data_IF_974238707583
#
_entry.id   IF_974238707583
#
_cell.length_a   1.000
_cell.length_b   1.000
_cell.length_c   1.000
_cell.angle_alpha   90.00
_cell.angle_beta   90.00
_cell.angle_gamma   90.00
#
_symmetry.space_group_name_H-M   'P 1'
#
loop_
_entity.id
_entity.type
_entity.pdbx_description
1 polymer ?
#
# COMPACT_ATOMS: atom_id res chain seq x y z
N UNK A 1 -17.48 -55.39 31.87
CA UNK A 1 -16.44 -54.83 30.92
C UNK A 1 -16.22 -54.66 30.14
N UNK A 2 -16.67 -53.42 29.38
CA UNK A 2 -17.06 -52.94 27.82
C UNK A 2 -15.98 -52.19 27.57
N UNK A 3 -15.10 -52.58 26.50
CA UNK A 3 -13.91 -51.86 25.61
C UNK A 3 -14.85 -51.13 24.96
N UNK A 4 -14.51 -49.82 24.53
CA UNK A 4 -14.96 -48.60 24.00
C UNK A 4 -13.48 -48.44 23.19
N UNK A 5 -13.54 -48.68 21.63
CA UNK A 5 -12.70 -47.98 20.80
C UNK A 5 -12.48 -46.20 20.82
N UNK A 6 -11.53 -46.21 20.56
CA UNK A 6 -10.88 -44.98 20.91
C UNK A 6 -10.73 -44.40 19.82
N UNK A 7 -11.35 -43.47 18.43
CA UNK A 7 -11.70 -43.15 17.48
C UNK A 7 -10.45 -41.92 17.67
N UNK A 8 -9.35 -41.92 16.81
CA UNK A 8 -8.58 -40.78 16.47
C UNK A 8 -9.55 -39.54 15.09
N UNK A 9 -9.88 -38.81 15.42
CA UNK A 9 -10.17 -38.03 14.48
C UNK A 9 -8.67 -37.34 14.08
N UNK A 10 -7.97 -37.53 12.98
CA UNK A 10 -7.44 -36.63 12.33
C UNK A 10 -7.96 -35.80 11.92
N UNK A 11 -7.00 -34.66 12.96
CA UNK A 11 -7.23 -33.08 12.69
C UNK A 11 -6.57 -32.85 11.21
N UNK A 12 -7.46 -31.69 10.26
CA UNK A 12 -6.96 -31.25 9.44
C UNK A 12 -6.38 -29.90 9.47
N UNK A 13 -5.17 -29.58 9.25
CA UNK A 13 -4.81 -28.20 9.25
C UNK A 13 -5.63 -27.63 8.18
N UNK A 14 -6.83 -26.94 8.38
CA UNK A 14 -7.47 -25.60 8.29
C UNK A 14 -7.03 -24.82 8.48
N UNK A 15 -5.87 -23.91 7.53
CA UNK A 15 -5.22 -22.85 7.61
C UNK A 15 -6.09 -21.56 7.19
N UNK A 16 -6.53 -21.10 8.27
CA UNK A 16 -7.38 -20.36 8.67
C UNK A 16 -7.30 -18.80 7.52
N UNK A 17 -7.86 -19.14 6.77
CA UNK A 17 -7.55 -17.81 5.91
C UNK A 17 -8.24 -17.04 6.80
N UNK A 18 -7.91 -15.65 7.51
CA UNK A 18 -7.91 -14.79 8.75
C UNK A 18 -8.70 -13.90 7.54
N UNK A 19 -10.12 -14.11 7.24
CA UNK A 19 -10.90 -12.98 6.88
C UNK A 19 -10.63 -11.78 6.94
N UNK A 20 -10.18 -10.98 6.55
CA UNK A 20 -9.61 -9.27 6.72
C UNK A 20 -10.85 -8.81 7.18
N UNK A 21 -10.99 -8.23 8.04
CA UNK A 21 -12.17 -7.50 8.54
C UNK A 21 -12.11 -6.23 7.34
N UNK A 22 -13.22 -5.70 6.67
CA UNK A 22 -13.06 -4.65 5.63
C UNK A 22 -12.77 -3.62 6.24
N UNK A 23 -11.55 -2.80 6.01
CA UNK A 23 -11.11 -1.83 6.16
C UNK A 23 -12.18 -0.33 6.60
N UNK A 24 -12.54 0.13 6.85
CA UNK A 24 -13.65 0.75 7.22
C UNK A 24 -12.97 2.19 6.88
N UNK A 25 -11.84 2.86 6.27
CA UNK A 25 -11.24 3.54 5.39
C UNK A 25 -10.16 2.99 4.53
N UNK A 26 -9.53 3.81 3.57
CA UNK A 26 -8.76 3.99 3.04
C UNK A 26 -8.03 4.90 2.43
N UNK A 27 -6.25 5.08 2.69
CA UNK A 27 -6.20 6.50 1.85
C UNK A 27 -5.20 5.70 1.30
N UNK A 28 -4.82 7.42 -0.09
CA UNK A 28 -4.03 7.04 -1.07
C UNK A 28 -2.46 8.06 -0.58
N UNK A 29 -1.34 8.09 -0.67
CA UNK A 29 -0.53 8.89 -0.38
C UNK A 29 0.50 8.99 -1.38
N UNK A 30 0.75 9.96 -2.01
CA UNK A 30 1.29 10.39 -3.34
C UNK A 30 3.05 10.88 -3.27
N UNK A 31 3.84 9.79 -3.48
CA UNK A 31 5.62 9.89 -2.91
C UNK A 31 6.21 9.18 -4.23
N UNK A 32 7.48 9.60 -4.17
CA UNK A 32 8.28 9.15 -5.21
C UNK A 32 8.29 7.41 -4.63
N UNK A 33 8.60 6.58 -5.81
CA UNK A 33 8.79 5.15 -5.79
C UNK A 33 9.56 4.76 -4.49
N UNK A 34 11.07 5.82 -5.01
CA UNK A 34 12.17 5.41 -4.29
C UNK A 34 11.49 6.03 -2.48
N UNK A 35 11.01 6.75 -2.24
CA UNK A 35 10.48 7.29 -1.07
C UNK A 35 9.37 6.10 -0.72
N UNK A 36 8.52 5.34 -1.17
CA UNK A 36 7.68 4.81 -0.98
C UNK A 36 8.56 3.44 -0.01
N UNK A 37 9.65 3.17 -1.27
CA UNK A 37 10.51 1.89 -0.36
C UNK A 37 11.49 2.10 0.78
N UNK A 38 11.52 3.72 1.26
CA UNK A 38 12.36 3.90 2.36
C UNK A 38 11.21 3.81 3.47
N UNK A 39 10.25 4.23 3.15
CA UNK A 39 8.93 3.97 4.24
C UNK A 39 8.30 3.08 4.14
N UNK A 40 8.51 1.62 3.60
CA UNK A 40 8.05 -0.14 3.44
C UNK A 40 9.28 -0.26 4.47
N UNK A 41 10.49 -0.18 4.03
CA UNK A 41 11.66 -0.58 4.85
C UNK A 41 11.63 -0.53 6.31
N UNK A 42 11.53 0.81 6.47
CA UNK A 42 11.47 1.34 7.68
C UNK A 42 10.02 1.25 8.88
N UNK A 43 9.01 0.58 8.10
CA UNK A 43 7.60 0.23 8.84
C UNK A 43 7.05 1.76 9.14
N UNK A 44 7.26 3.07 8.37
CA UNK A 44 6.88 4.45 8.53
C UNK A 44 6.36 4.69 7.59
N UNK A 45 5.28 5.89 7.64
CA UNK A 45 4.78 7.01 6.57
C UNK A 45 5.84 8.36 7.23
N UNK A 46 5.73 9.18 6.24
CA UNK A 46 6.17 10.53 6.11
C UNK A 46 5.89 11.27 5.19
N UNK A 47 4.51 11.82 5.27
CA UNK A 47 4.13 12.49 4.12
C UNK A 47 4.00 14.25 4.21
N UNK A 48 4.09 15.11 3.14
CA UNK A 48 4.08 16.71 3.17
C UNK A 48 5.26 16.96 3.87
N UNK A 49 6.43 16.72 3.55
CA UNK A 49 7.56 16.98 4.21
C UNK A 49 7.69 17.00 5.95
N UNK A 50 6.82 16.08 6.36
CA UNK A 50 7.24 15.71 7.80
C UNK A 50 5.75 16.49 8.73
N UNK A 51 5.08 17.10 7.99
CA UNK A 51 3.91 18.02 8.45
C UNK A 51 2.81 17.50 9.21
N UNK A 52 2.28 17.69 10.53
CA UNK A 52 1.25 16.78 11.01
C UNK A 52 0.07 16.75 10.37
N UNK A 53 -0.44 17.66 9.89
CA UNK A 53 -1.85 17.82 9.18
C UNK A 53 -2.35 16.29 8.14
N UNK A 54 -1.33 16.22 7.80
CA UNK A 54 -2.25 14.85 6.65
C UNK A 54 -2.05 13.26 7.33
N UNK A 55 -0.77 13.11 8.62
CA UNK A 55 -0.34 12.20 9.24
C UNK A 55 -1.24 11.96 10.20
N UNK A 56 -2.08 13.09 10.70
CA UNK A 56 -2.92 13.41 12.28
C UNK A 56 -4.39 12.68 11.23
N UNK A 57 -4.70 12.61 10.25
CA UNK A 57 -5.94 12.39 9.83
C UNK A 57 -6.28 10.73 9.68
N UNK A 58 -4.99 9.78 9.37
CA UNK A 58 -5.14 8.45 9.96
C UNK A 58 -5.31 7.93 11.20
N UNK A 59 -5.93 6.78 11.00
CA UNK A 59 -6.28 6.03 12.37
C UNK A 59 -5.61 4.26 12.13
N UNK A 60 -5.37 4.15 13.36
CA UNK A 60 -4.76 2.73 13.70
C UNK A 60 -6.27 1.68 12.81
N UNK A 61 -5.85 0.46 11.88
CA UNK A 61 -6.54 0.28 11.37
C UNK A 61 -6.90 0.82 10.09
N UNK A 62 -6.84 1.96 9.73
CA UNK A 62 -6.89 2.21 8.11
C UNK A 62 -6.23 2.08 6.68
N UNK A 63 -6.47 1.39 6.16
CA UNK A 63 -5.92 0.80 5.01
C UNK A 63 -4.93 1.94 4.24
N UNK A 64 -3.91 1.90 3.89
CA UNK A 64 -2.88 2.72 2.93
C UNK A 64 -2.00 2.41 1.57
N UNK A 65 -2.32 3.10 0.86
CA UNK A 65 -1.57 2.34 -0.33
C UNK A 65 -0.65 4.24 -0.88
N UNK A 66 0.80 3.34 -1.51
CA UNK A 66 1.31 4.57 -2.44
C UNK A 66 1.13 4.61 -3.39
N UNK A 67 0.66 5.85 -3.61
CA UNK A 67 1.16 5.99 -6.04
C UNK A 67 2.06 7.27 -6.06
N UNK A 68 3.00 6.24 -6.94
CA UNK A 68 4.08 7.22 -7.31
C UNK A 68 4.09 7.55 -8.85
N UNK A 69 3.86 9.07 -8.66
CA UNK A 69 4.41 9.73 -10.10
C UNK A 69 5.29 9.46 -10.86
N UNK A 70 6.36 9.10 -10.14
CA UNK A 70 7.73 9.20 -10.59
C UNK A 70 8.82 8.48 -9.61
N UNK A 71 9.61 7.59 -10.62
CA UNK A 71 10.75 6.76 -9.47
C UNK A 71 11.75 7.57 -8.90
N UNK A 72 12.37 8.65 -8.55
CA UNK A 72 12.54 9.90 -7.53
C UNK A 72 12.12 11.31 -7.69
N UNK A 73 12.23 12.17 -6.33
CA UNK A 73 11.51 13.31 -6.51
C UNK A 73 12.11 14.26 -7.36
N UNK A 74 11.93 14.98 -8.10
CA UNK A 74 12.31 16.01 -9.32
C UNK A 74 12.35 15.33 -10.61
N UNK A 75 11.96 14.23 -10.87
CA UNK A 75 12.25 13.36 -12.36
C UNK A 75 11.09 13.64 -12.88
N UNK A 76 11.18 13.44 -14.50
CA UNK A 76 10.87 14.26 -15.37
C UNK A 76 9.61 13.09 -16.05
N UNK A 77 10.02 11.61 -15.66
CA UNK A 77 10.15 10.33 -16.52
C UNK A 77 9.07 9.66 -15.13
N UNK A 78 8.14 9.55 -16.12
CA UNK A 78 6.66 9.17 -15.39
C UNK A 78 6.71 7.45 -15.17
N UNK A 79 6.91 7.61 -13.88
CA UNK A 79 6.44 5.65 -13.41
C UNK A 79 4.97 5.87 -13.36
N UNK A 80 3.83 7.13 -12.83
CA UNK A 80 2.72 6.42 -12.53
C UNK A 80 2.23 4.86 -12.12
N UNK A 81 2.87 4.35 -10.75
CA UNK A 81 2.51 3.59 -10.35
C UNK A 81 1.98 3.24 -9.05
N UNK A 82 1.23 2.22 -8.46
CA UNK A 82 0.78 1.76 -6.79
C UNK A 82 2.39 1.00 -6.16
N UNK A 83 2.88 1.36 -5.39
CA UNK A 83 3.91 1.04 -5.17
C UNK A 83 4.45 0.10 -3.44
N UNK A 84 3.50 0.53 -2.99
CA UNK A 84 3.42 -0.14 -1.80
C UNK A 84 2.10 0.00 -1.07
N UNK A 85 1.42 -0.74 -0.23
CA UNK A 85 0.52 -0.90 0.71
C UNK A 85 0.53 -1.12 1.88
N UNK A 86 -0.45 -1.22 2.96
CA UNK A 86 -0.40 -1.30 4.35
C UNK A 86 -1.44 -1.02 4.68
N UNK A 87 -1.31 -1.42 6.46
CA UNK A 87 -2.16 -0.82 7.28
C UNK A 87 -1.78 0.12 8.30
N UNK A 88 -2.13 0.98 8.90
CA UNK A 88 -1.53 1.96 9.85
C UNK A 88 -2.00 1.17 11.20
N UNK A 89 -0.69 1.50 11.67
CA UNK A 89 -0.50 0.42 13.06
C UNK A 89 -0.39 1.20 14.12
N UNK A 90 0.10 2.67 14.49
CA UNK A 90 0.03 2.94 15.88
C UNK A 90 -1.40 4.00 16.01
N UNK A 91 -1.86 4.89 16.96
CA UNK A 91 -2.95 5.22 17.36
C UNK A 91 -3.01 6.39 16.68
N UNK A 92 -1.77 6.98 17.50
CA UNK A 92 -1.63 8.43 17.33
C UNK A 92 -0.29 9.05 16.44
N UNK A 93 -0.38 9.84 15.39
CA UNK A 93 1.11 10.33 14.75
C UNK A 93 2.35 10.84 15.80
N UNK A 94 3.33 10.06 15.91
CA UNK A 94 4.68 10.47 16.38
C UNK A 94 5.91 11.23 15.99
N UNK A 95 6.85 11.66 16.49
CA UNK A 95 8.01 12.64 16.24
C UNK A 95 9.03 11.62 15.84
N UNK A 96 10.08 11.72 14.61
CA UNK A 96 10.84 10.83 14.40
C UNK A 96 11.98 11.31 15.81
N UNK A 97 13.10 10.34 15.70
CA UNK A 97 14.01 10.44 17.00
C UNK A 97 14.69 11.13 16.66
N UNK A 98 15.41 11.47 15.51
CA UNK A 98 16.27 11.91 14.82
C UNK A 98 15.69 13.90 14.21
N UNK A 99 16.65 14.67 14.42
CA UNK A 99 16.47 15.47 14.04
C UNK A 99 16.75 15.76 12.17
N UNK A 100 16.14 15.83 11.12
CA UNK A 100 16.48 15.33 9.93
C UNK A 100 16.51 17.41 8.93
N UNK A 101 17.74 17.49 8.26
CA UNK A 101 17.34 18.47 7.28
C UNK A 101 16.76 18.59 6.27
N UNK A 102 15.66 19.30 6.17
CA UNK A 102 14.40 19.28 5.13
C UNK A 102 15.16 20.55 3.72
N UNK A 103 16.16 20.59 3.90
CA UNK A 103 16.05 21.82 2.20
C UNK A 103 15.99 23.18 2.81
N UNK A 104 15.70 23.57 2.03
CA UNK A 104 14.66 25.81 2.50
C UNK A 104 14.34 25.28 3.32
N UNK A 105 13.46 23.97 4.11
CA UNK A 105 12.34 24.31 5.13
C UNK A 105 13.43 24.41 6.54
N UNK A 106 14.73 24.19 6.57
CA UNK A 106 15.65 24.05 7.80
C UNK A 106 15.39 22.94 8.03
N UNK A 107 15.48 22.43 10.02
CA UNK A 107 15.95 20.98 10.41
C UNK A 107 15.38 21.03 11.48
N UNK A 108 14.02 20.07 11.12
CA UNK A 108 13.16 19.39 11.90
C UNK A 108 12.80 18.33 12.60
N UNK A 109 12.24 17.50 13.35
CA UNK A 109 11.91 16.37 13.64
C UNK A 109 9.99 15.96 12.79
N UNK A 110 10.43 15.18 11.94
CA UNK A 110 9.31 15.21 11.29
C UNK A 110 8.03 14.15 11.86
N UNK A 111 6.86 14.36 11.19
CA UNK A 111 6.13 13.47 11.77
C UNK A 111 5.66 12.45 10.79
N UNK A 112 5.49 11.37 11.65
CA UNK A 112 5.61 9.68 11.09
C UNK A 112 4.10 9.21 11.36
N UNK A 113 3.46 8.09 10.90
CA UNK A 113 2.67 7.54 11.25
C UNK A 113 3.52 5.69 10.97
N UNK A 114 3.16 4.81 12.10
CA UNK A 114 3.62 3.57 11.96
C UNK A 114 2.75 2.84 10.58
N UNK A 115 3.25 2.19 9.78
CA UNK A 115 2.72 1.38 8.88
C UNK A 115 2.74 0.02 8.89
N UNK A 116 2.08 -0.70 8.91
CA UNK A 116 2.43 -2.90 8.79
C UNK A 116 2.73 -2.95 6.97
N UNK A 117 3.62 -2.76 6.40
CA UNK A 117 3.78 -2.80 4.94
C UNK A 117 3.76 -4.37 5.16
N UNK A 118 2.71 -4.44 3.42
CA UNK A 118 2.62 -5.79 3.03
C UNK A 118 3.52 -5.94 1.70
N UNK A 119 3.88 -7.43 2.09
CA UNK A 119 4.88 -7.94 1.00
C UNK A 119 4.30 -8.01 -0.32
N UNK A 120 4.21 -6.94 -1.18
CA UNK A 120 3.56 -6.75 -2.80
C UNK A 120 4.63 -6.35 -3.83
N UNK A 121 4.43 -6.47 -4.51
CA UNK A 121 4.35 -5.86 -6.08
C UNK A 121 3.63 -4.74 -6.82
N UNK A 122 4.84 -3.90 -7.02
CA UNK A 122 4.59 -2.81 -7.62
C UNK A 122 2.87 -3.24 -8.97
N UNK A 123 2.13 -2.48 -9.37
CA UNK A 123 1.57 -2.38 -10.36
C UNK A 123 1.39 -0.89 -10.99
N UNK A 124 1.44 -0.74 -12.45
CA UNK A 124 1.29 0.42 -13.16
C UNK A 124 -0.56 0.39 -13.03
N UNK A 125 -0.25 1.88 -13.28
CA UNK A 125 -1.65 2.21 -12.85
C UNK A 125 -2.47 1.96 -13.94
N UNK A 126 -1.49 1.53 -15.38
CA UNK A 126 -2.72 1.28 -16.40
C UNK A 126 -3.48 0.19 -16.44
N UNK A 127 -2.65 -1.14 -15.81
CA UNK A 127 -3.21 -2.49 -15.23
C UNK A 127 -4.70 -2.08 -14.75
N UNK A 128 -4.92 -1.69 -13.76
CA UNK A 128 -6.19 -1.35 -13.05
C UNK A 128 -6.82 0.15 -13.32
N UNK A 129 -6.33 0.60 -14.45
CA UNK A 129 -7.09 1.98 -14.65
C UNK A 129 -8.63 1.72 -14.63
N UNK A 130 -9.06 0.81 -15.06
CA UNK A 130 -10.61 0.34 -15.62
C UNK A 130 -11.32 -0.02 -14.42
N UNK A 131 -10.68 -0.69 -13.01
CA UNK A 131 -11.06 -1.01 -12.17
C UNK A 131 -11.70 -0.49 -10.93
N UNK A 132 -10.81 0.80 -11.05
CA UNK A 132 -10.54 1.72 -9.48
C UNK A 132 -12.04 3.11 -9.89
N UNK A 133 -12.74 3.06 -8.93
CA UNK A 133 -13.78 4.20 -9.00
C UNK A 133 -12.84 5.42 -9.16
N UNK A 134 -11.75 5.64 -8.18
CA UNK A 134 -10.65 6.94 -8.05
C UNK A 134 -10.65 7.36 -9.79
N UNK A 135 -9.81 6.37 -11.24
CA UNK A 135 -9.90 7.11 -11.97
C UNK A 135 -11.08 7.26 -12.76
N UNK A 136 -12.53 6.98 -12.45
CA UNK A 136 -13.48 7.57 -13.15
C UNK A 136 -13.72 8.52 -12.55
N UNK A 137 -13.59 9.43 -11.65
CA UNK A 137 -13.52 10.27 -11.39
C UNK A 137 -13.33 11.77 -12.29
N UNK A 138 -13.66 12.48 -12.69
CA UNK A 138 -13.54 13.56 -13.51
C UNK A 138 -11.74 14.61 -12.82
N UNK A 139 -10.97 14.63 -13.56
CA UNK A 139 -9.58 15.60 -12.79
C UNK A 139 -9.16 14.72 -11.49
N UNK A 140 -9.35 13.53 -11.51
CA UNK A 140 -8.89 12.96 -10.21
C UNK A 140 -7.19 12.42 -10.01
N UNK A 141 -7.02 12.96 -11.31
CA UNK A 141 -4.99 13.27 -11.31
C UNK A 141 -4.92 14.66 -10.56
N UNK A 142 -6.15 15.63 -10.68
CA UNK A 142 -5.61 17.30 -9.89
C UNK A 142 -5.29 16.40 -8.19
N UNK A 143 -6.49 15.61 -7.63
CA UNK A 143 -6.42 15.61 -6.35
C UNK A 143 -5.53 14.90 -6.18
N UNK A 144 -4.15 14.65 -7.05
CA UNK A 144 -2.94 13.79 -6.64
C UNK A 144 -1.74 14.87 -5.85
N UNK A 145 -2.02 16.09 -6.29
CA UNK A 145 -1.21 17.23 -5.66
C UNK A 145 -1.34 17.19 -4.25
N UNK A 146 -2.43 16.97 -3.32
CA UNK A 146 -2.46 17.07 -2.03
C UNK A 146 -1.64 16.24 -1.05
N UNK A 147 -1.26 15.11 -1.85
CA UNK A 147 0.30 14.58 -1.46
C UNK A 147 -0.72 13.09 -0.62
N UNK A 148 -1.76 13.47 -0.29
CA UNK A 148 -2.78 12.39 0.52
C UNK A 148 -4.16 12.72 0.46
N UNK A 149 -5.00 11.37 0.18
CA UNK A 149 -6.40 11.87 -0.28
C UNK A 149 -7.18 10.73 0.19
N UNK A 150 -8.24 10.63 0.17
CA UNK A 150 -9.50 9.21 0.69
C UNK A 150 -9.73 8.46 -0.62
N UNK A 151 -9.10 6.97 -0.07
CA UNK A 151 -9.13 6.41 -1.05
C UNK A 151 -10.56 5.26 -0.92
N UNK A 152 -11.66 4.81 -1.86
CA UNK A 152 -12.58 3.95 -1.83
C UNK A 152 -12.29 2.85 -1.31
N UNK A 153 -12.61 1.74 -0.06
CA UNK A 153 -11.99 0.78 0.58
C UNK A 153 -12.32 -0.49 -0.51
N UNK A 154 -13.38 -0.78 -1.57
CA UNK A 154 -13.29 -1.36 -2.54
C UNK A 154 -11.98 -0.92 -3.86
N UNK A 155 -11.78 0.55 -3.87
CA UNK A 155 -10.39 0.74 -4.47
C UNK A 155 -9.53 -0.46 -3.96
N UNK A 156 -8.86 -0.08 -2.44
CA UNK A 156 -7.98 -0.51 -1.79
C UNK A 156 -8.00 -2.53 -2.23
N UNK A 157 -9.48 -2.61 -2.00
CA UNK A 157 -9.36 -4.42 -2.43
C UNK A 157 -9.29 -4.58 -3.77
N UNK A 158 -9.42 -3.74 -4.41
CA UNK A 158 -8.62 -4.09 -5.69
C UNK A 158 -7.02 -3.89 -6.23
N UNK A 159 -6.76 -3.11 -5.51
CA UNK A 159 -5.42 -2.44 -5.54
C UNK A 159 -4.40 -3.75 -4.92
N UNK A 160 -4.79 -4.32 -3.69
CA UNK A 160 -4.11 -5.13 -2.92
C UNK A 160 -3.90 -6.60 -3.81
N UNK A 161 -4.79 -6.86 -4.06
CA UNK A 161 -5.58 -8.32 -5.22
C UNK A 161 -3.99 -8.20 -6.36
N UNK A 162 -3.96 -6.69 -6.96
CA UNK A 162 -3.67 -6.46 -8.00
C UNK A 162 -2.07 -6.78 -7.64
N UNK A 163 -1.55 -6.17 -6.67
CA UNK A 163 -0.16 -5.92 -6.26
C UNK A 163 0.51 -7.20 -5.39
N UNK A 164 -0.59 -8.06 -4.99
CA UNK A 164 -0.87 -9.28 -3.94
C UNK A 164 -0.15 -10.82 -5.66
N UNK A 165 -1.01 -10.30 -6.50
CA UNK A 165 -0.73 -10.93 -7.94
C UNK A 165 0.77 -10.83 -8.36
N UNK A 166 1.08 -9.47 -8.82
CA UNK A 166 2.00 -8.79 -8.95
C UNK A 166 1.44 -8.29 -11.02
N UNK A 167 2.28 -8.09 -11.81
CA UNK A 167 2.29 -8.45 -13.54
C UNK A 167 2.45 -9.45 -13.34
N UNK A 168 1.53 -10.54 -13.72
CA UNK A 168 1.85 -11.54 -14.36
C UNK A 168 2.50 -11.29 -16.10
N UNK A 169 3.54 -11.59 -15.99
CA UNK A 169 4.32 -11.59 -17.38
C UNK A 169 3.44 -12.81 -18.43
N UNK A 170 3.17 -12.05 -19.37
CA UNK A 170 2.32 -12.67 -20.58
C UNK A 170 3.32 -14.29 -20.99
N UNK A 171 2.42 -15.64 -20.42
CA UNK A 171 3.57 -16.59 -20.65
C UNK A 171 3.39 -16.73 -21.90
N UNK A 172 4.70 -16.61 -22.60
CA UNK A 172 5.31 -16.86 -23.94
C UNK A 172 4.45 -17.99 -24.41
N UNK A 173 3.62 -17.86 -25.66
CA UNK A 173 2.95 -19.42 -26.10
C UNK A 173 4.24 -20.55 -26.40
N UNK A 174 4.65 -21.16 -25.37
CA UNK A 174 5.08 -22.78 -25.35
C UNK A 174 4.31 -23.37 -27.25
N UNK A 175 4.08 -22.94 -28.36
CA UNK A 175 3.74 -23.77 -29.31
C UNK A 175 4.76 -24.28 -29.71
N UNK A 176 5.11 -25.82 -29.85
CA UNK A 176 6.48 -26.49 -30.72
C UNK A 176 6.60 -25.86 -32.26
N UNK A 177 7.64 -25.21 -32.44
CA UNK A 177 8.06 -25.30 -34.32
C UNK A 177 7.88 -26.56 -34.59
N UNK A 178 7.22 -27.19 -35.23
CA UNK A 178 7.61 -27.98 -36.88
C UNK A 178 6.72 -28.07 -37.62
N UNK A 179 7.00 -28.53 -39.10
CA UNK A 179 8.12 -29.21 -38.58
C UNK A 179 9.31 -28.15 -39.85
#
# INVERSE_FOLDING_TARGET
MHIRQTVIPLGGEEASREESVPFERAWLGVVSAEHARRASRHGWIQLNHGDRRNVARLRRGDGFVFYSPTERLGDRAKLRAFTALGTVADDEPHLADEVVNMGARGTLRPWRRAVDFARVHAVGLHTVTHDLALTRERNWGYRLRFGLLPLAVADFEVLRGAMERGEESPRSPTGPCAP
#
